data_IF_113756063104
#
_entry.id   IF_113756063104
#
_cell.length_a   1.000
_cell.length_b   1.000
_cell.length_c   1.000
_cell.angle_alpha   90.00
_cell.angle_beta   90.00
_cell.angle_gamma   90.00
#
_symmetry.space_group_name_H-M   'P 1'
#
loop_
_entity.id
_entity.type
_entity.pdbx_description
1 polymer ?
#
# COMPACT_ATOMS: atom_id res chain seq x y z
N UNK A 1 -15.78 3.20 -12.37
CA UNK A 1 -15.01 2.95 -11.73
C UNK A 1 -14.99 1.47 -11.47
N UNK A 2 -14.09 0.53 -11.72
CA UNK A 2 -14.04 -0.83 -11.62
C UNK A 2 -13.93 -1.16 -9.97
N UNK A 3 -14.26 -2.16 -9.12
CA UNK A 3 -14.19 -2.37 -7.99
C UNK A 3 -13.76 -3.69 -8.03
N UNK A 4 -12.41 -4.31 -7.66
CA UNK A 4 -11.84 -5.77 -7.71
C UNK A 4 -11.54 -5.96 -5.97
N UNK A 5 -12.63 -6.77 -5.38
CA UNK A 5 -12.01 -7.84 -4.23
C UNK A 5 -11.25 -8.61 -4.38
N UNK A 6 -10.19 -8.28 -3.53
CA UNK A 6 -9.28 -9.47 -3.63
C UNK A 6 -8.66 -9.13 -2.15
N UNK A 7 -8.33 -10.35 -0.91
CA UNK A 7 -7.96 -11.15 -0.23
C UNK A 7 -6.34 -10.88 -0.18
N UNK A 8 -6.19 -10.00 0.62
CA UNK A 8 -4.16 -10.23 0.64
C UNK A 8 -4.08 -11.11 0.90
N UNK A 9 -4.03 -12.00 1.44
CA UNK A 9 -3.46 -13.37 1.79
C UNK A 9 -4.98 -14.81 1.64
N UNK A 10 -4.82 -16.14 1.11
CA UNK A 10 -5.70 -16.77 0.80
C UNK A 10 -5.29 -17.84 1.80
N UNK A 11 -6.16 -18.98 1.72
CA UNK A 11 -6.07 -20.41 3.00
C UNK A 11 -5.61 -19.93 4.22
N UNK A 12 -4.81 -21.15 4.86
CA UNK A 12 -4.50 -20.65 6.08
C UNK A 12 -3.16 -19.44 6.24
N UNK A 13 -2.90 -19.15 5.71
CA UNK A 13 -2.00 -17.40 5.51
C UNK A 13 -3.22 -16.67 5.72
N UNK A 14 -4.43 -16.71 5.26
CA UNK A 14 -5.58 -16.00 5.46
C UNK A 14 -6.12 -15.39 6.61
N UNK A 15 -6.02 -17.03 7.24
CA UNK A 15 -6.51 -17.00 8.74
C UNK A 15 -5.32 -16.27 9.59
N UNK A 16 -4.63 -16.78 9.35
CA UNK A 16 -3.11 -16.11 10.36
C UNK A 16 -2.88 -14.54 10.60
N UNK A 17 -3.26 -13.82 9.19
CA UNK A 17 -3.15 -12.71 8.60
C UNK A 17 -4.42 -12.08 9.23
N UNK A 18 -5.73 -12.61 9.06
CA UNK A 18 -6.90 -11.94 10.31
C UNK A 18 -6.96 -12.24 11.47
N UNK A 19 -6.58 -13.24 11.92
CA UNK A 19 -5.59 -13.28 13.74
C UNK A 19 -4.83 -12.56 13.90
N UNK A 20 -3.62 -12.02 13.28
CA UNK A 20 -2.59 -11.13 13.54
C UNK A 20 -3.42 -9.67 13.57
N UNK A 21 -4.51 -9.48 12.23
CA UNK A 21 -4.51 -8.22 12.26
C UNK A 21 -5.37 -7.79 13.86
N UNK A 22 -6.52 -8.30 13.82
CA UNK A 22 -7.01 -8.36 15.19
C UNK A 22 -6.19 -8.46 16.14
N UNK A 23 -5.45 -9.14 16.59
CA UNK A 23 -4.33 -9.38 17.49
C UNK A 23 -3.59 -7.76 17.55
N UNK A 24 -3.38 -7.00 16.40
CA UNK A 24 -2.77 -6.05 16.37
C UNK A 24 -3.52 -4.52 16.59
N UNK A 25 -5.11 -4.89 16.38
CA UNK A 25 -6.17 -3.96 16.22
C UNK A 25 -6.11 -2.64 17.10
N UNK A 26 -5.89 -3.39 18.95
CA UNK A 26 -5.86 -2.16 19.69
C UNK A 26 -4.68 -1.91 19.69
N UNK A 27 -3.58 -2.15 19.04
CA UNK A 27 -2.37 -0.92 18.66
C UNK A 27 -2.53 -0.60 17.72
N UNK A 28 -3.27 -0.51 16.68
CA UNK A 28 -3.17 0.23 15.46
C UNK A 28 -4.30 1.45 15.83
N UNK A 29 -5.34 1.51 17.00
CA UNK A 29 -6.26 2.05 17.32
C UNK A 29 -5.65 2.85 18.60
N UNK A 30 -4.64 2.67 19.21
CA UNK A 30 -3.35 3.82 20.17
C UNK A 30 -2.60 4.74 19.85
N UNK A 31 -2.34 4.21 18.27
CA UNK A 31 -1.36 5.09 17.58
C UNK A 31 -2.45 5.97 16.76
N UNK A 32 -3.00 5.89 16.55
CA UNK A 32 -4.58 6.61 15.50
C UNK A 32 -4.59 8.07 16.68
N UNK A 33 -5.26 7.32 17.64
CA UNK A 33 -5.74 7.88 18.72
C UNK A 33 -4.34 9.01 19.20
N UNK A 34 -3.33 8.76 19.50
CA UNK A 34 -2.74 9.37 19.78
C UNK A 34 -1.99 10.65 19.16
N UNK A 35 -2.12 10.26 17.58
CA UNK A 35 -1.72 10.95 16.92
C UNK A 35 -2.83 12.29 16.78
N UNK A 36 -4.28 12.19 16.59
CA UNK A 36 -5.39 12.65 16.10
C UNK A 36 -5.31 13.89 17.82
N UNK A 37 -5.16 13.39 19.23
CA UNK A 37 -4.77 13.81 20.22
C UNK A 37 -3.09 15.13 19.92
N UNK A 38 -2.51 14.42 19.60
CA UNK A 38 -1.49 15.53 19.42
C UNK A 38 -1.53 16.89 18.56
N UNK A 39 -2.53 16.86 17.46
CA UNK A 39 -3.20 18.09 16.65
C UNK A 39 -4.31 18.66 17.86
N UNK A 40 -4.25 18.26 19.32
CA UNK A 40 -5.65 18.71 20.17
C UNK A 40 -6.59 18.71 19.90
N UNK A 41 -7.41 17.69 19.46
CA UNK A 41 -8.52 16.71 19.10
C UNK A 41 -8.83 16.22 20.84
N UNK A 42 -10.33 16.57 21.21
CA UNK A 42 -10.44 15.76 22.18
C UNK A 42 -10.33 14.47 22.18
N UNK A 43 -10.28 13.62 23.92
CA UNK A 43 -9.86 12.30 23.84
C UNK A 43 -11.13 11.66 22.96
N UNK A 44 -12.24 12.20 23.47
CA UNK A 44 -13.42 11.46 23.11
C UNK A 44 -13.50 11.01 21.44
N UNK A 45 -13.28 12.56 21.02
CA UNK A 45 -13.57 12.56 19.27
C UNK A 45 -12.48 11.66 18.90
N UNK A 46 -10.92 11.87 19.05
CA UNK A 46 -9.80 11.41 18.73
C UNK A 46 -10.28 9.45 19.08
N UNK A 47 -11.02 9.38 20.64
CA UNK A 47 -11.42 7.67 20.49
C UNK A 47 -11.85 7.08 19.44
N UNK A 48 -13.33 7.75 19.08
CA UNK A 48 -14.31 7.54 17.84
C UNK A 48 -13.59 7.50 16.97
N UNK A 49 -13.01 8.57 16.30
CA UNK A 49 -12.46 8.39 15.13
C UNK A 49 -11.17 7.37 14.72
N UNK A 50 -10.20 7.10 15.99
CA UNK A 50 -8.77 6.73 15.50
C UNK A 50 -9.34 4.89 15.87
N UNK A 51 -10.71 4.65 16.34
CA UNK A 51 -11.07 3.30 16.48
C UNK A 51 -11.82 3.37 14.72
N UNK A 52 -12.72 4.31 14.91
CA UNK A 52 -13.56 3.99 13.46
C UNK A 52 -12.60 3.92 11.88
N UNK A 53 -11.28 4.80 12.15
CA UNK A 53 -10.38 4.77 11.36
C UNK A 53 -9.32 3.44 10.98
N UNK A 54 -9.32 2.96 12.12
CA UNK A 54 -8.72 1.48 12.43
C UNK A 54 -9.53 0.33 11.86
N UNK A 55 -11.26 0.25 12.15
CA UNK A 55 -11.78 -0.55 11.85
C UNK A 55 -12.40 -0.49 10.22
N UNK A 56 -12.56 0.85 10.16
CA UNK A 56 -12.52 1.21 8.58
C UNK A 56 -11.53 0.84 8.32
N UNK A 57 -10.40 0.39 7.67
CA UNK A 57 -9.12 0.11 7.47
C UNK A 57 -9.41 -0.68 7.09
N UNK A 58 -9.50 -1.83 7.92
CA UNK A 58 -9.46 -3.48 7.95
C UNK A 58 -10.45 -4.04 6.97
N UNK A 59 -12.10 -3.44 7.39
CA UNK A 59 -12.71 -4.17 6.95
C UNK A 59 -12.91 -3.77 5.23
N UNK A 60 -12.39 -2.65 4.89
CA UNK A 60 -11.89 -2.07 3.45
C UNK A 60 -10.73 -2.47 2.70
N UNK A 61 -9.41 -3.47 3.76
CA UNK A 61 -8.69 -4.30 3.63
C UNK A 61 -8.63 -5.08 2.13
N UNK A 62 -9.65 -5.38 1.97
CA UNK A 62 -10.00 -6.11 0.48
C UNK A 62 -10.26 -5.54 -0.71
N UNK A 63 -10.90 -4.40 -0.26
CA UNK A 63 -10.93 -3.76 -1.27
C UNK A 63 -10.09 -2.78 -2.48
N UNK A 64 -10.25 -2.98 -3.63
CA UNK A 64 -9.25 -2.10 -4.08
C UNK A 64 -10.15 -1.88 -5.17
N UNK A 65 -9.32 -0.19 -5.54
CA UNK A 65 -10.40 0.95 -6.22
C UNK A 65 -9.40 0.49 -7.57
N UNK A 66 -9.89 0.12 -8.91
CA UNK A 66 -8.71 0.41 -10.33
C UNK A 66 -8.96 2.14 -10.70
N UNK A 67 -8.03 2.56 -10.77
CA UNK A 67 -7.44 3.86 -11.18
C UNK A 67 -7.08 3.73 -12.28
N UNK A 68 -6.07 2.90 -13.24
CA UNK A 68 -5.70 2.81 -14.84
C UNK A 68 -6.00 1.31 -14.80
N UNK A 69 -6.23 0.83 -16.14
CA UNK A 69 -6.21 -0.41 -16.89
C UNK A 69 -5.30 0.35 -18.12
N UNK A 70 -4.61 -0.88 -18.63
CA UNK A 70 -3.66 -0.76 -19.65
C UNK A 70 -4.38 -2.10 -20.25
N UNK A 71 -4.49 -2.10 -21.35
CA UNK A 71 -5.18 -3.49 -22.74
C UNK A 71 -4.26 -3.76 -23.62
N UNK A 72 -3.41 -4.72 -23.98
CA UNK A 72 -2.32 -4.91 -24.80
C UNK A 72 -2.73 -5.99 -25.69
N UNK A 73 -3.26 -6.48 -26.95
CA UNK A 73 -3.31 -7.40 -27.52
C UNK A 73 -2.29 -8.05 -28.37
N UNK A 74 -2.11 -9.47 -27.62
CA UNK A 74 -0.67 -10.20 -28.32
C UNK A 74 -1.30 -11.28 -29.18
N UNK A 75 -0.82 -11.67 -30.27
CA UNK A 75 -0.63 -12.67 -31.01
C UNK A 75 0.39 -14.15 -30.54
N UNK A 76 -0.37 -15.44 -29.74
CA UNK A 76 0.03 -15.94 -28.76
C UNK A 76 0.27 -17.22 -29.69
N UNK A 77 1.48 -17.84 -29.98
CA UNK A 77 1.37 -19.20 -30.67
C UNK A 77 0.71 -20.38 -29.69
N UNK A 78 -1.05 -21.21 -30.40
CA UNK A 78 -1.00 -21.89 -29.12
C UNK A 78 -0.97 -23.45 -29.78
N UNK A 79 -0.87 -24.33 -29.64
CA UNK A 79 -0.27 -25.49 -29.86
C UNK A 79 -2.19 -26.56 -29.75
N UNK A 80 -3.06 -26.33 -30.40
CA UNK A 80 -4.22 -27.33 -30.32
C UNK A 80 -3.80 -28.91 -31.13
N UNK A 81 -4.79 -29.37 -30.59
CA UNK A 81 -4.59 -31.30 -31.51
C UNK A 81 -5.15 -31.31 -31.81
N UNK A 82 -5.64 -31.75 -33.47
CA UNK A 82 -6.67 -32.09 -34.28
C UNK A 82 -6.25 -34.25 -34.28
N UNK A 83 -7.85 -34.79 -33.36
CA UNK A 83 -7.60 -36.39 -33.66
C UNK A 83 -7.62 -36.30 -35.15
N UNK A 84 -7.02 -37.31 -35.85
CA UNK A 84 -7.10 -37.86 -36.82
C UNK A 84 -6.35 -39.80 -37.08
N UNK A 85 -7.08 -40.25 -37.35
CA UNK A 85 -7.39 -41.65 -36.96
C UNK A 85 -6.95 -42.43 -35.43
N UNK A 86 -7.55 -41.73 -34.65
CA UNK A 86 -7.00 -41.99 -33.09
C UNK A 86 -5.68 -41.09 -32.92
N UNK A 87 -4.88 -40.74 -33.42
CA UNK A 87 -3.89 -39.83 -33.38
C UNK A 87 -4.05 -38.44 -33.00
N UNK A 88 -3.43 -37.79 -31.92
CA UNK A 88 -3.25 -36.61 -31.58
C UNK A 88 -2.17 -35.66 -32.25
N UNK A 89 -2.59 -34.84 -33.78
CA UNK A 89 -2.21 -33.98 -34.33
C UNK A 89 -1.74 -32.59 -33.86
N UNK A 90 -0.94 -32.36 -33.57
CA UNK A 90 -0.31 -30.86 -33.08
C UNK A 90 -0.16 -30.41 -34.36
N UNK A 91 -1.23 -28.71 -34.27
CA UNK A 91 -1.70 -27.82 -35.24
C UNK A 91 -1.26 -26.64 -34.59
N UNK A 92 -0.30 -25.95 -34.98
CA UNK A 92 0.19 -24.77 -34.23
C UNK A 92 -0.85 -23.96 -34.70
N UNK A 93 -1.49 -22.72 -34.10
CA UNK A 93 -2.57 -21.82 -34.34
C UNK A 93 -2.31 -20.62 -33.66
N UNK A 94 -1.79 -19.40 -34.42
CA UNK A 94 -2.10 -17.91 -33.70
C UNK A 94 -3.03 -17.38 -32.96
N UNK A 95 -3.27 -17.58 -31.66
CA UNK A 95 -4.75 -17.11 -31.17
C UNK A 95 -4.63 -15.75 -30.49
N UNK A 96 -5.67 -14.99 -30.81
CA UNK A 96 -5.67 -12.92 -30.03
C UNK A 96 -5.75 -13.33 -28.91
N UNK A 97 -5.31 -12.89 -27.96
CA UNK A 97 -5.05 -12.74 -26.74
C UNK A 97 -5.14 -11.27 -26.10
N UNK A 98 -5.89 -10.63 -25.29
CA UNK A 98 -5.91 -9.40 -25.21
C UNK A 98 -5.61 -9.86 -23.51
N UNK A 99 -4.33 -9.12 -23.00
CA UNK A 99 -3.81 -9.41 -21.82
C UNK A 99 -4.22 -7.89 -21.66
N UNK A 100 -4.95 -7.79 -20.03
CA UNK A 100 -5.36 -6.46 -19.18
C UNK A 100 -4.40 -6.17 -17.64
N UNK A 101 -4.06 -5.35 -17.87
CA UNK A 101 -3.14 -5.03 -16.86
C UNK A 101 -4.33 -4.14 -15.98
N UNK A 102 -4.36 -3.85 -14.36
CA UNK A 102 -4.72 -2.98 -13.76
C UNK A 102 -4.46 -2.53 -12.71
N UNK A 103 -4.13 -1.33 -12.51
CA UNK A 103 -3.67 -0.63 -11.34
C UNK A 103 -5.10 0.04 -10.72
N UNK A 104 -4.56 -0.41 -9.04
CA UNK A 104 -5.71 -0.10 -8.57
C UNK A 104 -4.60 0.88 -7.15
N UNK A 105 -5.80 1.73 -6.14
CA UNK A 105 -5.62 1.91 -5.11
C UNK A 105 -6.52 1.06 -3.90
N UNK A 106 -5.44 0.29 -3.09
CA UNK A 106 -6.22 0.03 -1.56
C UNK A 106 -7.27 1.01 -0.69
N UNK A 107 -8.45 0.66 -0.39
CA UNK A 107 -9.31 1.47 0.37
C UNK A 107 -8.45 1.55 2.00
N UNK A 108 -8.31 0.27 2.33
CA UNK A 108 -8.11 0.29 3.97
C UNK A 108 -6.83 0.56 4.12
N UNK A 109 -5.81 -0.15 3.44
CA UNK A 109 -4.23 0.21 3.21
C UNK A 109 -3.67 1.30 2.46
N UNK A 110 -4.28 2.18 1.73
CA UNK A 110 -3.51 2.95 0.96
C UNK A 110 -4.51 4.68 1.49
N UNK A 111 -5.90 4.45 0.73
CA UNK A 111 -6.74 5.63 0.76
C UNK A 111 -7.32 6.23 2.06
N UNK A 112 -7.31 5.15 3.08
CA UNK A 112 -7.49 5.92 4.33
C UNK A 112 -6.34 6.16 5.29
N UNK A 113 -4.77 5.58 5.03
CA UNK A 113 -4.02 6.26 5.49
C UNK A 113 -3.69 7.64 5.03
N UNK A 114 -3.99 7.67 3.26
CA UNK A 114 -3.33 8.84 3.07
C UNK A 114 -4.03 10.27 3.44
N UNK A 115 -5.76 9.76 3.44
CA UNK A 115 -7.00 10.80 4.13
C UNK A 115 -6.47 11.52 5.42
N UNK A 116 -6.23 10.68 6.17
CA UNK A 116 -5.77 10.53 7.69
C UNK A 116 -4.17 11.69 7.63
N UNK A 117 -3.45 11.14 7.21
CA UNK A 117 -2.37 11.93 6.88
C UNK A 117 -2.52 13.40 6.36
N UNK A 118 -3.63 13.39 5.23
CA UNK A 118 -3.55 14.89 4.21
C UNK A 118 -4.43 15.95 5.34
N UNK A 119 -5.27 15.19 6.09
CA UNK A 119 -5.84 15.61 7.41
C UNK A 119 -4.98 16.32 8.71
N UNK A 120 -4.02 15.61 8.91
CA UNK A 120 -3.08 15.97 9.90
C UNK A 120 -2.12 17.14 8.85
N UNK A 121 -1.43 16.83 7.78
CA UNK A 121 -0.53 17.63 7.47
C UNK A 121 -1.19 19.22 7.23
N UNK A 122 -2.50 18.81 6.71
CA UNK A 122 -3.29 20.64 7.03
C UNK A 122 -2.76 21.44 8.35
N UNK A 123 -2.93 20.53 9.67
CA UNK A 123 -2.81 21.28 10.93
C UNK A 123 -1.34 21.66 10.92
N UNK A 124 -0.12 20.87 10.83
CA UNK A 124 1.11 20.62 11.30
C UNK A 124 1.91 21.25 9.97
N UNK A 125 1.50 21.82 8.54
CA UNK A 125 2.07 22.04 7.42
C UNK A 125 3.68 23.26 7.88
N UNK A 126 4.81 22.21 7.13
CA UNK A 126 5.93 23.52 7.22
C UNK A 126 6.84 23.26 6.03
N UNK A 127 7.86 23.95 6.02
CA UNK A 127 8.77 23.50 5.04
C UNK A 127 9.64 22.04 5.34
N UNK A 128 10.06 21.91 6.89
CA UNK A 128 10.52 21.02 7.50
C UNK A 128 10.08 20.01 7.27
N UNK A 129 8.35 19.56 7.56
CA UNK A 129 7.98 18.63 6.79
C UNK A 129 8.37 17.99 5.59
N UNK A 130 7.53 19.03 4.83
CA UNK A 130 8.04 18.67 3.13
C UNK A 130 9.73 18.33 3.06
N UNK A 131 10.86 18.48 3.83
CA UNK A 131 11.53 18.10 3.44
C UNK A 131 11.96 16.43 3.95
N UNK A 132 11.25 16.73 5.40
CA UNK A 132 10.99 15.26 5.70
C UNK A 132 10.25 14.08 4.73
N UNK A 133 9.10 14.55 3.84
CA UNK A 133 8.77 14.01 3.51
C UNK A 133 9.43 13.82 1.96
N UNK A 134 9.96 14.34 1.46
CA UNK A 134 11.14 14.14 0.43
C UNK A 134 12.17 13.35 0.51
N UNK A 135 13.11 13.49 2.02
CA UNK A 135 14.71 12.98 2.28
C UNK A 135 13.47 11.56 2.12
N UNK A 136 12.59 10.86 2.65
CA UNK A 136 11.90 9.75 3.26
C UNK A 136 11.72 8.85 1.95
N UNK A 137 11.04 9.56 1.00
CA UNK A 137 10.50 9.50 -0.07
C UNK A 137 11.81 8.87 -1.25
N UNK A 138 12.88 9.61 -1.19
CA UNK A 138 14.06 9.06 -2.07
C UNK A 138 14.55 8.16 -1.39
N UNK A 139 14.56 7.71 -0.19
CA UNK A 139 15.48 6.87 0.96
C UNK A 139 14.51 5.76 0.72
N UNK A 140 13.40 5.60 0.77
CA UNK A 140 12.50 4.62 0.57
C UNK A 140 12.53 4.09 -0.86
N UNK A 141 12.43 5.06 -1.90
CA UNK A 141 12.99 4.64 -3.60
C UNK A 141 13.89 3.50 -3.89
N UNK A 142 14.99 4.37 -3.02
CA UNK A 142 16.52 3.54 -3.05
C UNK A 142 16.45 1.90 -2.78
N UNK A 143 15.80 1.89 -1.36
CA UNK A 143 15.31 0.62 -1.17
C UNK A 143 14.20 -0.31 -1.75
N UNK A 144 13.29 0.22 -2.48
CA UNK A 144 12.32 -0.55 -2.90
C UNK A 144 13.05 -1.08 -4.30
N UNK A 145 12.27 -2.39 -4.22
CA UNK A 145 12.10 -2.87 -6.03
C UNK A 145 11.03 -3.67 -6.36
N UNK A 146 10.82 -3.63 -7.87
CA UNK A 146 10.14 -4.24 -8.49
C UNK A 146 9.80 -5.17 -9.03
N UNK A 147 8.76 -6.34 -8.36
CA UNK A 147 9.14 -7.42 -8.49
C UNK A 147 8.05 -7.50 -9.86
N UNK A 148 8.62 -8.48 -10.49
CA UNK A 148 7.39 -9.05 -12.25
C UNK A 148 6.25 -9.98 -11.13
N UNK A 149 5.12 -9.31 -11.36
CA UNK A 149 3.76 -10.32 -10.64
C UNK A 149 3.62 -9.63 -9.38
N UNK A 150 4.45 -9.31 -9.07
CA UNK A 150 4.35 -8.85 -7.17
C UNK A 150 4.18 -7.44 -7.17
N UNK A 151 4.69 -7.11 -8.15
CA UNK A 151 4.35 -5.25 -7.64
C UNK A 151 6.12 -4.65 -6.87
N UNK A 152 5.82 -3.78 -6.09
CA UNK A 152 6.70 -2.84 -5.18
C UNK A 152 6.98 -3.21 -4.19
N UNK A 153 7.79 -4.14 -4.08
CA UNK A 153 8.09 -4.40 -2.66
C UNK A 153 9.00 -3.56 -1.69
N UNK A 154 9.38 -3.47 -0.70
CA UNK A 154 10.26 -2.56 0.53
C UNK A 154 10.37 -3.64 1.70
N UNK A 155 11.61 -3.76 1.89
CA UNK A 155 11.83 -4.46 3.45
C UNK A 155 11.07 -3.95 4.39
N UNK A 156 9.99 -4.24 5.60
CA UNK A 156 8.65 -3.64 6.03
C UNK A 156 9.39 -2.99 6.98
N UNK A 157 10.40 -3.19 7.72
CA UNK A 157 10.66 -2.10 8.81
C UNK A 157 11.53 -0.57 8.37
N UNK A 158 12.31 -1.03 6.99
CA UNK A 158 12.61 0.01 6.25
C UNK A 158 12.09 1.66 6.00
N UNK A 159 10.65 1.54 5.47
CA UNK A 159 9.94 2.65 5.91
C UNK A 159 9.67 3.36 6.35
N UNK A 160 9.23 2.66 7.82
CA UNK A 160 8.84 3.25 9.27
C UNK A 160 10.34 4.03 9.93
N UNK A 161 11.08 2.97 9.66
CA UNK A 161 12.61 3.16 10.28
C UNK A 161 13.28 4.74 9.66
N UNK A 162 13.06 4.84 7.99
CA UNK A 162 13.19 6.23 7.16
C UNK A 162 12.48 7.24 7.82
N UNK A 163 11.47 7.24 7.71
CA UNK A 163 10.69 7.71 7.80
C UNK A 163 10.33 8.44 9.18
N UNK A 164 10.62 7.87 10.69
CA UNK A 164 10.96 7.93 11.70
C UNK A 164 12.04 9.32 11.98
N UNK A 165 12.92 8.44 11.37
CA UNK A 165 14.28 9.46 11.83
C UNK A 165 14.27 10.67 10.71
N UNK A 166 14.18 10.66 9.28
CA UNK A 166 13.45 11.58 8.57
C UNK A 166 12.61 12.92 9.22
N UNK A 167 11.52 12.62 9.71
CA UNK A 167 10.86 13.35 10.91
C UNK A 167 11.34 13.61 12.14
N UNK A 168 12.03 13.48 12.70
CA UNK A 168 12.78 13.69 13.54
C UNK A 168 14.23 14.58 13.58
N UNK A 169 14.75 14.56 12.66
CA UNK A 169 16.26 14.97 11.87
C UNK A 169 15.31 16.54 11.99
N UNK A 170 14.52 16.86 10.88
CA UNK A 170 13.66 18.23 10.56
C UNK A 170 12.58 18.53 11.94
N UNK A 171 13.01 17.94 13.00
CA UNK A 171 12.55 18.85 14.39
C UNK A 171 10.83 18.59 14.46
N UNK A 172 10.65 17.14 13.50
CA UNK A 172 9.10 16.90 13.53
C UNK A 172 8.59 15.81 14.80
N UNK A 173 7.44 16.02 15.59
CA UNK A 173 6.93 15.03 16.44
C UNK A 173 6.30 13.57 15.83
N UNK A 174 5.67 13.30 16.25
CA UNK A 174 4.33 12.01 15.46
C UNK A 174 3.72 12.24 14.85
N UNK A 175 3.09 13.15 14.70
CA UNK A 175 2.17 13.73 13.70
C UNK A 175 3.31 13.92 12.32
N UNK A 176 4.36 14.49 12.52
CA UNK A 176 5.35 14.62 11.31
C UNK A 176 5.85 13.68 10.60
N UNK A 177 6.25 12.29 11.92
CA UNK A 177 6.53 11.27 11.14
C UNK A 177 5.50 10.24 10.79
N UNK A 178 4.34 10.40 11.20
CA UNK A 178 3.02 10.13 10.40
C UNK A 178 2.83 10.56 9.40
N UNK A 179 2.62 11.85 8.90
CA UNK A 179 2.83 11.99 7.60
C UNK A 179 3.69 11.97 6.72
N UNK A 180 4.78 11.71 7.06
CA UNK A 180 6.33 11.30 6.67
C UNK A 180 6.50 10.13 5.90
N UNK A 181 5.77 9.16 7.02
CA UNK A 181 6.04 7.58 6.80
C UNK A 181 4.50 7.27 5.94
N UNK A 182 3.38 7.61 5.72
CA UNK A 182 2.65 7.50 4.71
C UNK A 182 2.40 8.48 3.42
N UNK A 183 3.17 9.52 3.29
CA UNK A 183 3.44 10.43 1.82
C UNK A 183 4.84 10.22 1.50
N UNK A 184 5.65 9.28 1.94
CA UNK A 184 7.38 9.18 1.98
C UNK A 184 6.95 7.66 1.52
N UNK A 185 6.16 6.72 1.64
CA UNK A 185 5.74 5.11 1.69
C UNK A 185 5.00 5.22 -0.18
N UNK A 186 3.91 6.39 0.24
CA UNK A 186 3.39 6.09 -1.76
C UNK A 186 4.19 6.58 -2.64
N UNK A 187 4.85 8.27 -1.91
CA UNK A 187 5.62 8.78 -3.28
C UNK A 187 6.88 8.02 -3.51
N UNK A 188 7.99 7.43 -2.30
CA UNK A 188 8.86 6.88 -2.54
C UNK A 188 8.58 5.34 -3.20
N UNK A 189 8.10 4.38 -2.61
CA UNK A 189 7.46 2.82 -3.05
C UNK A 189 6.66 2.92 -4.40
N UNK A 190 5.73 3.77 -4.56
CA UNK A 190 4.76 3.63 -5.62
C UNK A 190 5.02 4.30 -6.51
N UNK A 191 5.07 5.41 -6.15
CA UNK A 191 4.72 6.69 -7.64
C UNK A 191 6.39 6.49 -8.42
N UNK A 192 7.22 7.01 -8.08
CA UNK A 192 8.68 6.81 -8.18
C UNK A 192 8.50 5.43 -8.79
N UNK A 193 8.70 4.71 -8.20
CA UNK A 193 8.44 3.00 -9.29
C UNK A 193 7.25 3.04 -10.47
N UNK A 194 6.42 4.02 -10.84
CA UNK A 194 5.32 3.54 -11.59
C UNK A 194 6.35 3.36 -12.62
N UNK A 195 6.80 4.05 -13.22
CA UNK A 195 7.46 3.69 -14.82
C UNK A 195 7.71 2.56 -14.81
N UNK A 196 8.34 1.92 -14.13
CA UNK A 196 9.28 0.05 -14.08
C UNK A 196 8.21 -0.69 -13.77
N UNK A 197 6.67 -0.39 -12.93
CA UNK A 197 5.50 -1.79 -12.75
C UNK A 197 5.10 -1.33 -14.26
N UNK A 198 4.47 0.16 -15.12
CA UNK A 198 3.96 0.13 -16.37
C UNK A 198 4.87 -0.41 -17.27
N UNK A 199 6.10 -0.67 -17.21
CA UNK A 199 6.70 -1.50 -18.00
C UNK A 199 6.57 -3.14 -17.88
N UNK A 200 6.76 -3.75 -16.73
CA UNK A 200 5.98 -4.99 -16.81
C UNK A 200 5.13 -5.28 -16.67
N UNK A 201 4.38 -4.34 -16.95
CA UNK A 201 2.47 -4.63 -16.88
C UNK A 201 2.23 -6.00 -16.50
N UNK A 202 2.08 -6.00 -14.93
CA UNK A 202 1.36 -7.04 -13.76
C UNK A 202 -0.21 -6.71 -14.40
N UNK A 203 -0.80 -8.08 -14.58
CA UNK A 203 -2.00 -8.81 -14.94
C UNK A 203 -2.83 -7.49 -13.38
N UNK A 204 -2.36 -7.50 -12.24
CA UNK A 204 -3.13 -7.01 -11.50
C UNK A 204 -2.06 -6.36 -10.40
N UNK A 205 -1.94 -4.86 -10.20
CA UNK A 205 -0.88 -4.15 -9.11
C UNK A 205 -1.65 -3.43 -8.75
N UNK A 206 -1.62 -3.41 -7.08
CA UNK A 206 -2.62 -2.83 -6.25
C UNK A 206 -1.34 -1.87 -4.85
N UNK A 207 -2.08 -0.68 -4.96
CA UNK A 207 -0.84 0.30 -3.88
C UNK A 207 -1.62 0.03 -2.82
N UNK A 208 -1.19 -0.07 -1.64
CA UNK A 208 -1.51 -0.36 -0.60
C UNK A 208 -2.47 -1.81 -0.27
N UNK A 209 -2.08 -2.81 -1.61
CA UNK A 209 -2.92 -3.97 -1.86
C UNK A 209 -2.79 -5.08 -0.87
N UNK A 210 -1.66 -5.07 0.34
CA UNK A 210 -1.90 -6.02 1.38
C UNK A 210 -2.29 -5.61 2.72
N UNK A 211 -3.36 -4.08 2.45
CA UNK A 211 -4.22 -3.60 3.23
C UNK A 211 -3.42 -3.34 4.29
N UNK A 212 -4.47 -3.64 5.31
CA UNK A 212 -3.28 -2.76 6.80
C UNK A 212 -1.98 -3.67 7.35
N UNK A 213 -1.35 -4.17 6.77
CA UNK A 213 -0.10 -4.77 6.23
C UNK A 213 0.53 -3.73 5.44
N UNK A 214 -0.12 -3.64 4.61
CA UNK A 214 0.84 -2.85 3.11
C UNK A 214 2.00 -1.97 4.40
N UNK A 215 3.26 -1.71 3.74
CA UNK A 215 4.12 -0.55 4.10
C UNK A 215 3.56 0.66 4.16
N UNK A 216 2.65 0.99 3.75
CA UNK A 216 2.26 2.65 4.24
C UNK A 216 1.15 2.64 5.14
N UNK A 217 0.16 1.73 5.78
CA UNK A 217 -0.39 1.52 6.96
C UNK A 217 0.14 1.07 7.63
N UNK A 218 0.85 0.28 7.65
CA UNK A 218 1.97 -0.16 8.38
C UNK A 218 3.50 0.63 9.32
N UNK A 219 3.57 1.36 8.08
CA UNK A 219 4.63 2.11 8.13
C UNK A 219 4.33 3.80 8.79
N UNK A 220 2.90 3.83 8.38
CA UNK A 220 2.33 5.14 9.70
C UNK A 220 2.42 4.71 11.31
N UNK A 221 1.45 3.53 11.54
CA UNK A 221 1.92 3.13 12.88
C UNK A 221 3.09 3.00 13.62
N UNK A 222 3.84 1.84 12.62
CA UNK A 222 4.90 1.74 13.80
C UNK A 222 5.85 2.87 13.38
N UNK A 223 5.98 3.77 12.45
CA UNK A 223 6.79 4.86 12.57
C UNK A 223 6.74 6.10 14.10
N UNK A 224 5.14 6.43 14.11
CA UNK A 224 4.54 6.69 15.28
C UNK A 224 5.36 6.19 16.42
N UNK A 225 4.84 5.34 16.74
CA UNK A 225 6.07 4.38 17.83
C UNK A 225 7.62 4.58 18.06
N UNK A 226 7.90 4.54 17.10
CA UNK A 226 9.64 4.67 16.93
C UNK A 226 10.09 5.91 17.30
N UNK A 227 9.22 7.22 17.04
CA UNK A 227 8.86 8.40 17.66
C UNK A 227 8.77 8.25 18.86
N UNK A 228 8.34 7.95 19.68
CA UNK A 228 8.36 7.66 21.03
C UNK A 228 9.62 7.05 21.93
N UNK A 229 10.51 6.43 21.17
CA UNK A 229 11.77 5.95 21.33
C UNK A 229 13.32 6.67 21.75
N UNK A 230 12.61 8.21 21.22
CA UNK A 230 13.46 9.45 20.56
C UNK A 230 12.96 10.68 21.19
#
# INVERSE_FOLDING_TARGET
>A
MRVVIAFPFYGVLGILYAGLAVLLLPFFMFSFVDVLKSVGMHLLAALLLGSSVTFLSLATSPINVVVHTLSRRQYVPVVDYVVVFGMPIPTPRIVFQEERSYIAVNVGGAAVPLAVATYLAAHVFSPALLAAVAVASILIYAVSRVVPNVGVVTPALAPPIIAALSALIAGGGPVATYITAVYGTIIGADVLNMKKVLRHRPPFVSIGGAGVFDGIFLSGVLAVLLSRLF
#
